data_IF_392660604239
#
_entry.id   IF_392660604239
#
_cell.length_a   1.000
_cell.length_b   1.000
_cell.length_c   1.000
_cell.angle_alpha   90.00
_cell.angle_beta   90.00
_cell.angle_gamma   90.00
#
_symmetry.space_group_name_H-M   'P 1'
#
loop_
_entity.id
_entity.type
_entity.pdbx_description
1 polymer ?
#
# COMPACT_ATOMS: atom_id res chain seq x y z
N UNK A 1 -4.74 -6.60 -16.17
CA UNK A 1 -3.57 -7.15 -15.71
C UNK A 1 -3.42 -5.86 -14.68
N UNK A 2 -3.14 -6.18 -13.38
CA UNK A 2 -2.98 -5.23 -12.25
C UNK A 2 -1.71 -4.65 -12.78
N UNK A 3 -1.57 -3.20 -11.71
CA UNK A 3 -0.42 -1.98 -12.57
C UNK A 3 -0.18 -2.10 -11.08
N UNK A 4 1.58 -2.08 -10.65
CA UNK A 4 1.70 -1.67 -9.49
C UNK A 4 3.22 -0.59 -9.69
N UNK A 5 3.13 0.09 -8.39
CA UNK A 5 4.36 1.19 -8.21
C UNK A 5 5.40 0.49 -7.54
N UNK A 6 6.79 0.84 -8.69
CA UNK A 6 7.98 0.17 -7.75
C UNK A 6 8.95 1.88 -7.86
N UNK A 7 9.67 1.59 -6.43
CA UNK A 7 10.77 2.39 -6.51
C UNK A 7 12.04 1.71 -6.05
N UNK A 8 13.04 1.98 -7.33
CA UNK A 8 14.31 1.48 -7.04
C UNK A 8 15.51 1.79 -5.61
N UNK A 9 15.79 1.28 -4.67
CA UNK A 9 16.65 1.41 -3.51
C UNK A 9 17.63 1.85 -3.82
N UNK A 10 17.87 2.36 -4.89
CA UNK A 10 19.75 3.08 -5.59
C UNK A 10 19.78 4.45 -5.97
N UNK A 11 18.61 4.22 -7.28
CA UNK A 11 18.21 5.57 -8.06
C UNK A 11 16.90 6.65 -7.34
N UNK A 12 16.48 5.55 -6.46
CA UNK A 12 15.15 6.59 -6.33
C UNK A 12 14.46 6.52 -7.21
N UNK A 13 14.50 6.04 -8.38
CA UNK A 13 13.48 6.26 -9.61
C UNK A 13 12.05 5.57 -9.55
N UNK A 14 10.78 6.64 -9.36
CA UNK A 14 9.58 5.56 -9.20
C UNK A 14 9.08 4.99 -10.70
N UNK A 15 8.69 3.91 -10.73
CA UNK A 15 8.02 3.51 -11.96
C UNK A 15 6.89 2.45 -11.56
N UNK A 16 6.09 2.35 -12.42
CA UNK A 16 5.31 1.61 -13.08
C UNK A 16 5.45 0.39 -14.03
N UNK A 17 4.88 -1.18 -13.57
CA UNK A 17 4.87 -2.34 -13.81
C UNK A 17 3.85 -3.15 -13.76
N UNK A 18 3.28 -3.82 -15.04
CA UNK A 18 2.51 -4.67 -15.68
C UNK A 18 2.72 -6.04 -14.62
N UNK A 19 2.50 -6.63 -14.32
CA UNK A 19 2.72 -7.97 -12.95
C UNK A 19 1.36 -8.57 -13.40
N UNK A 20 1.84 -9.86 -13.43
CA UNK A 20 0.89 -11.26 -13.17
C UNK A 20 0.87 -11.33 -11.80
N UNK A 21 0.14 -11.66 -10.86
CA UNK A 21 -0.52 -11.35 -9.82
C UNK A 21 0.51 -13.19 -8.84
N UNK A 22 1.07 -13.75 -9.90
CA UNK A 22 1.67 -14.76 -9.82
C UNK A 22 3.25 -15.01 -9.79
N UNK A 23 3.56 -13.37 -10.75
CA UNK A 23 4.93 -13.51 -10.95
C UNK A 23 6.18 -12.76 -9.66
N UNK A 24 6.94 -13.55 -9.13
CA UNK A 24 7.64 -12.70 -8.35
C UNK A 24 8.16 -11.44 -8.91
N UNK A 25 8.19 -10.15 -8.40
CA UNK A 25 8.76 -9.08 -8.24
C UNK A 25 10.41 -8.83 -8.22
N UNK A 26 10.87 -9.94 -7.90
CA UNK A 26 12.13 -9.74 -7.38
C UNK A 26 13.38 -9.77 -9.39
N UNK A 27 12.36 -10.16 -10.07
CA UNK A 27 13.13 -9.78 -11.47
C UNK A 27 13.26 -9.05 -12.10
N UNK A 28 12.11 -7.93 -11.79
CA UNK A 28 12.74 -6.07 -12.04
C UNK A 28 13.25 -6.17 -12.21
N UNK A 29 13.92 -5.55 -13.04
CA UNK A 29 15.06 -4.66 -13.28
C UNK A 29 14.93 -2.74 -13.40
N UNK A 30 15.14 -2.06 -12.70
CA UNK A 30 15.08 -0.73 -13.26
C UNK A 30 15.26 -0.40 -14.29
N UNK A 31 14.03 0.23 -15.06
CA UNK A 31 14.50 0.85 -16.66
C UNK A 31 15.63 1.81 -16.13
N UNK A 32 16.43 2.67 -15.34
CA UNK A 32 16.90 3.91 -15.44
C UNK A 32 18.60 3.16 -14.65
N UNK A 33 18.57 2.45 -14.25
CA UNK A 33 20.05 1.54 -13.62
C UNK A 33 19.99 0.24 -13.76
N UNK A 34 19.42 -0.56 -14.54
CA UNK A 34 19.42 -1.96 -14.42
C UNK A 34 19.54 -2.72 -13.38
N UNK A 35 19.07 -2.42 -12.08
CA UNK A 35 19.68 -3.26 -11.29
C UNK A 35 18.04 -3.61 -10.73
N UNK A 36 18.32 -4.87 -9.37
CA UNK A 36 16.91 -5.82 -9.78
C UNK A 36 16.53 -5.67 -7.89
N UNK A 37 17.00 -4.33 -7.14
CA UNK A 37 16.67 -4.32 -6.10
C UNK A 37 15.77 -2.79 -5.99
N UNK A 38 14.08 -3.65 -6.27
CA UNK A 38 13.14 -2.60 -6.17
C UNK A 38 12.05 -2.91 -5.05
N UNK A 39 11.51 -1.97 -4.67
CA UNK A 39 10.49 -1.81 -3.70
C UNK A 39 9.05 -1.71 -4.50
N UNK A 40 8.25 -2.01 -3.78
CA UNK A 40 6.81 -1.70 -4.36
C UNK A 40 6.12 -0.98 -3.33
N UNK A 41 5.77 0.18 -3.82
CA UNK A 41 5.20 1.32 -3.23
C UNK A 41 3.76 0.76 -3.26
N UNK A 42 3.30 1.06 -1.81
CA UNK A 42 1.79 0.81 -1.54
C UNK A 42 1.49 2.51 -0.78
N UNK A 43 0.51 2.87 -1.45
CA UNK A 43 -0.30 4.09 -1.17
C UNK A 43 -1.10 4.23 -0.04
N UNK A 44 -0.42 4.71 1.01
CA UNK A 44 -1.20 4.43 2.57
C UNK A 44 -2.93 4.74 2.38
N UNK A 45 -3.50 3.64 2.53
CA UNK A 45 -5.18 4.24 2.08
C UNK A 45 -5.65 4.65 3.71
N UNK A 46 -5.88 6.17 3.83
CA UNK A 46 -6.69 6.48 4.62
C UNK A 46 -7.99 6.25 5.08
N UNK A 47 -8.69 5.34 5.50
CA UNK A 47 -9.90 5.00 5.82
C UNK A 47 -9.83 5.03 6.96
N UNK A 48 -11.13 5.88 7.73
CA UNK A 48 -11.85 5.73 9.31
C UNK A 48 -12.49 5.03 9.52
N UNK A 49 -13.15 3.84 8.71
CA UNK A 49 -13.78 3.00 8.77
C UNK A 49 -14.01 2.41 10.19
N UNK A 50 -12.50 1.47 10.27
CA UNK A 50 -12.27 1.66 11.72
C UNK A 50 -12.68 1.67 12.86
N UNK A 51 -12.24 3.56 13.23
CA UNK A 51 -12.71 3.87 13.84
C UNK A 51 -14.04 4.59 14.12
N UNK A 52 -14.97 4.70 12.88
CA UNK A 52 -16.03 5.25 13.05
C UNK A 52 -16.87 4.22 13.43
N UNK A 53 -16.72 2.83 12.98
CA UNK A 53 -17.18 1.39 13.77
C UNK A 53 -16.92 1.34 15.10
N UNK A 54 -15.81 1.32 15.85
CA UNK A 54 -15.42 1.29 17.17
C UNK A 54 -16.07 2.63 18.06
N UNK A 55 -16.46 3.67 17.27
CA UNK A 55 -17.17 4.82 17.71
C UNK A 55 -18.18 4.74 17.93
N UNK A 56 -19.19 3.71 16.77
CA UNK A 56 -20.32 3.13 17.06
C UNK A 56 -20.83 1.87 18.29
N UNK A 57 -19.87 1.03 18.32
CA UNK A 57 -19.57 0.11 19.30
C UNK A 57 -19.80 0.54 20.44
N UNK A 58 -18.91 1.56 20.87
CA UNK A 58 -18.47 2.23 22.38
C UNK A 58 -20.00 3.04 22.44
N UNK A 59 -20.80 4.05 21.47
CA UNK A 59 -21.83 3.98 21.60
C UNK A 59 -22.95 3.25 21.99
N UNK A 60 -22.87 2.13 22.03
CA UNK A 60 -24.02 1.40 21.89
C UNK A 60 -23.63 0.42 23.40
N UNK A 61 -22.47 0.30 23.64
CA UNK A 61 -22.04 -0.47 24.72
C UNK A 61 -21.98 0.59 25.76
N UNK A 62 -21.71 2.29 26.21
CA UNK A 62 -21.90 3.17 27.32
C UNK A 62 -22.86 4.27 26.55
N UNK A 63 -24.20 4.21 27.06
CA UNK A 63 -24.63 5.67 26.18
C UNK A 63 -24.69 6.96 27.27
N UNK A 64 -24.23 6.87 28.86
CA UNK A 64 -24.06 7.59 29.62
C UNK A 64 -22.68 8.15 29.30
N UNK A 65 -21.35 7.76 28.77
CA UNK A 65 -20.45 8.52 28.30
C UNK A 65 -20.01 9.77 27.68
N UNK A 66 -21.35 9.36 26.80
CA UNK A 66 -21.60 10.76 25.34
C UNK A 66 -22.70 11.37 25.71
N UNK A 67 -23.20 11.49 26.85
CA UNK A 67 -24.34 12.70 27.42
C UNK A 67 -23.23 13.75 28.13
#
# INVERSE_FOLDING_TARGET
MPLYDFECEKCHHAFEAILRMDEPWDTLACPSCGRKKVRKKVMPIRTNAWSSFLDGMEKRVNPHKFK
#
